data_IF_546844952097
#
_entry.id   IF_546844952097
#
_cell.length_a   1.000
_cell.length_b   1.000
_cell.length_c   1.000
_cell.angle_alpha   90.00
_cell.angle_beta   90.00
_cell.angle_gamma   90.00
#
_symmetry.space_group_name_H-M   'P 1'
#
loop_
_entity.id
_entity.type
_entity.pdbx_description
1 polymer ?
#
# COMPACT_ATOMS: atom_id res chain seq x y z
N UNK A 1 -14.46 -7.85 -2.13
CA UNK A 1 -13.18 -8.31 -1.01
C UNK A 1 -12.14 -9.07 -2.46
N UNK A 2 -11.13 -8.47 -2.73
CA UNK A 2 -10.03 -9.26 -3.36
C UNK A 2 -8.61 -9.66 -2.34
N UNK A 3 -8.23 -10.99 -2.70
CA UNK A 3 -7.11 -10.92 -2.24
C UNK A 3 -6.21 -11.77 -3.02
N UNK A 4 -4.88 -11.21 -3.20
CA UNK A 4 -3.91 -11.12 -4.00
C UNK A 4 -2.68 -12.04 -2.87
N UNK A 5 -1.92 -13.09 -3.12
CA UNK A 5 -0.98 -13.57 -2.70
C UNK A 5 0.19 -13.92 -3.70
N UNK A 6 1.60 -13.31 -3.10
CA UNK A 6 2.52 -13.26 -3.69
C UNK A 6 3.41 -14.03 -3.37
N UNK A 7 4.63 -14.74 -4.29
CA UNK A 7 5.10 -15.48 -4.19
C UNK A 7 6.68 -15.02 -2.64
N UNK A 8 6.70 -13.75 -3.05
CA UNK A 8 7.55 -13.40 -2.08
C UNK A 8 6.79 -12.46 -0.87
N UNK A 9 5.84 -13.21 -0.35
CA UNK A 9 5.57 -13.33 1.25
C UNK A 9 4.97 -12.05 1.66
N UNK A 10 4.22 -11.63 -0.09
CA UNK A 10 3.66 -10.33 -0.22
C UNK A 10 1.84 -10.31 -0.44
N UNK A 11 0.83 -10.22 0.53
CA UNK A 11 -0.49 -10.25 0.84
C UNK A 11 -1.00 -8.98 0.58
N UNK A 12 -1.77 -8.59 -0.04
CA UNK A 12 -2.76 -8.19 -0.73
C UNK A 12 -4.19 -7.89 -0.48
N UNK A 13 -4.88 -7.35 0.15
CA UNK A 13 -6.39 -6.97 0.26
C UNK A 13 -6.70 -6.62 -0.39
N UNK A 14 -8.02 -5.91 -1.12
CA UNK A 14 -8.80 -4.93 -1.85
C UNK A 14 -10.07 -4.86 -1.19
N UNK A 15 -10.35 -3.72 -0.75
CA UNK A 15 -11.86 -3.39 -0.73
C UNK A 15 -12.76 -2.35 -1.08
N UNK A 16 -13.78 -2.38 -1.98
CA UNK A 16 -14.12 -1.43 -3.11
C UNK A 16 -16.06 -1.70 -2.91
N UNK A 17 -16.18 -0.65 -2.61
CA UNK A 17 -18.06 -0.88 -2.67
C UNK A 17 -18.22 0.48 -3.63
N UNK A 18 -19.60 0.32 -3.52
CA UNK A 18 -20.08 1.54 -3.70
C UNK A 18 -21.70 1.87 -2.69
N UNK A 19 -21.94 0.69 -2.09
CA UNK A 19 -23.02 1.02 -0.91
C UNK A 19 -22.36 1.06 0.13
N UNK A 20 -21.02 1.55 0.39
CA UNK A 20 -20.68 2.24 1.64
C UNK A 20 -20.88 3.23 1.72
N UNK A 21 -21.38 3.77 3.23
CA UNK A 21 -21.71 5.18 3.36
C UNK A 21 -21.05 6.01 3.35
N UNK A 22 -19.75 5.70 3.94
CA UNK A 22 -18.55 6.54 3.99
C UNK A 22 -17.55 6.49 3.08
N UNK A 23 -17.10 7.96 2.08
CA UNK A 23 -16.12 7.70 1.16
C UNK A 23 -14.57 7.79 1.45
N UNK A 24 -14.45 6.31 1.07
CA UNK A 24 -12.89 6.01 1.99
C UNK A 24 -12.02 5.64 0.47
N UNK A 25 -10.67 6.30 0.65
CA UNK A 25 -9.50 6.05 -0.20
C UNK A 25 -8.39 5.63 0.69
N UNK A 26 -7.83 4.68 0.77
CA UNK A 26 -7.25 4.51 1.88
C UNK A 26 -6.15 3.50 1.50
N UNK A 27 -4.53 3.34 1.28
CA UNK A 27 -3.60 2.28 1.59
C UNK A 27 -2.91 2.03 2.60
N UNK A 28 -2.89 0.87 3.39
CA UNK A 28 -2.15 0.49 4.62
C UNK A 28 -1.15 -0.34 4.12
N UNK A 29 0.06 -0.16 4.14
CA UNK A 29 1.47 -0.67 3.99
C UNK A 29 2.06 -1.06 5.34
N UNK A 30 1.58 -2.80 5.46
CA UNK A 30 2.68 -3.11 6.75
C UNK A 30 3.69 -4.42 6.70
N UNK A 31 4.38 -3.49 6.91
CA UNK A 31 6.02 -4.26 7.40
C UNK A 31 6.23 -4.72 8.44
N UNK A 32 8.11 -5.59 9.10
CA UNK A 32 7.99 -5.97 10.12
C UNK A 32 7.88 -4.85 10.94
N UNK A 33 8.55 -3.71 11.10
CA UNK A 33 9.39 -2.47 11.74
C UNK A 33 8.41 -1.49 11.73
N UNK A 34 7.60 -0.81 10.57
CA UNK A 34 6.97 0.24 10.72
C UNK A 34 5.48 -0.31 9.70
N UNK A 35 4.57 0.48 9.73
CA UNK A 35 3.16 0.71 9.42
C UNK A 35 2.74 2.27 8.32
N UNK A 36 2.74 2.09 7.19
CA UNK A 36 2.31 2.89 6.53
C UNK A 36 0.69 3.43 6.27
N UNK A 37 0.82 4.54 6.28
CA UNK A 37 -1.25 4.95 5.95
C UNK A 37 -0.90 6.03 4.68
N UNK A 38 -1.68 5.86 4.07
CA UNK A 38 -2.04 6.64 2.93
C UNK A 38 -3.70 7.08 2.82
N UNK A 39 -3.78 8.36 3.11
CA UNK A 39 -5.19 8.59 2.90
C UNK A 39 -5.60 9.76 2.27
N UNK A 40 -6.24 9.67 0.65
CA UNK A 40 -6.38 10.18 -0.30
C UNK A 40 -7.41 11.32 0.13
N UNK A 41 -7.93 11.32 1.28
CA UNK A 41 -8.76 11.71 1.18
C UNK A 41 -8.84 13.21 2.63
N UNK A 42 -7.74 12.92 3.15
CA UNK A 42 -6.88 14.06 3.95
C UNK A 42 -5.45 14.59 3.57
N UNK A 43 -5.98 16.10 3.05
CA UNK A 43 -5.62 16.65 1.93
C UNK A 43 -3.92 17.50 3.29
N UNK A 44 -4.62 17.58 4.71
CA UNK A 44 -3.34 18.09 5.89
C UNK A 44 -2.22 16.88 6.25
N UNK A 45 -3.04 15.78 6.12
CA UNK A 45 -1.68 14.44 6.90
C UNK A 45 -2.16 13.76 5.89
N UNK A 46 -1.86 13.40 4.26
CA UNK A 46 -2.26 12.51 3.92
C UNK A 46 -1.65 11.25 3.73
N UNK A 47 -0.08 11.24 4.32
CA UNK A 47 0.18 10.26 5.43
C UNK A 47 0.94 9.78 6.47
N UNK A 48 0.56 8.67 7.07
CA UNK A 48 1.24 8.78 8.58
C UNK A 48 2.01 7.48 8.57
N UNK A 49 3.15 7.53 9.09
CA UNK A 49 4.38 6.74 9.54
C UNK A 49 4.21 6.03 10.82
N UNK A 50 3.96 4.82 11.48
CA UNK A 50 3.55 4.35 12.26
C UNK A 50 5.16 3.17 13.03
N UNK A 51 5.67 3.90 13.63
CA UNK A 51 6.83 2.66 14.41
C UNK A 51 6.19 1.89 14.97
N UNK A 52 6.17 1.11 14.74
CA UNK A 52 5.32 -0.78 15.00
C UNK A 52 6.36 -1.43 14.88
N UNK A 53 6.76 -2.20 16.10
CA UNK A 53 8.00 -3.12 16.32
C UNK A 53 6.67 -4.12 16.68
N UNK A 54 7.31 -5.68 15.78
CA UNK A 54 6.06 -6.90 16.28
C UNK A 54 7.40 -7.73 16.29
N UNK A 55 7.78 -8.49 17.80
CA UNK A 55 8.80 -8.90 18.66
C UNK A 55 8.56 -10.30 18.94
N UNK A 56 8.71 -11.29 18.15
CA UNK A 56 8.63 -12.49 18.98
C UNK A 56 9.43 -12.84 20.19
N UNK A 57 8.77 -13.00 20.92
CA UNK A 57 9.81 -13.06 22.47
C UNK A 57 9.58 -14.58 22.42
N UNK A 58 10.96 -15.15 22.22
CA UNK A 58 11.09 -16.54 22.82
C UNK A 58 11.62 -16.85 24.07
N UNK A 59 10.40 -16.68 24.93
CA UNK A 59 10.73 -17.21 26.53
C UNK A 59 11.74 -18.30 26.75
N UNK A 60 12.97 -18.50 26.87
CA UNK A 60 13.57 -19.79 27.33
C UNK A 60 13.37 -20.18 28.59
N UNK A 61 12.73 -19.63 29.31
CA UNK A 61 12.44 -20.55 30.90
C UNK A 61 10.78 -21.15 30.28
N UNK A 62 9.89 -20.84 29.92
CA UNK A 62 8.91 -20.79 29.93
C UNK A 62 9.08 -22.62 28.21
N UNK A 63 9.30 -22.50 27.86
CA UNK A 63 10.21 -23.69 27.00
C UNK A 63 9.93 -24.71 26.96
N UNK A 64 10.15 -25.03 28.37
CA UNK A 64 10.39 -26.58 28.84
C UNK A 64 9.34 -27.26 28.76
N UNK A 65 8.06 -26.82 28.11
CA UNK A 65 6.66 -27.43 28.19
C UNK A 65 5.63 -27.18 27.35
N UNK A 66 5.51 -25.96 26.95
CA UNK A 66 4.78 -25.19 25.99
C UNK A 66 5.20 -24.80 24.56
N UNK A 67 4.87 -25.20 23.50
CA UNK A 67 5.66 -23.72 22.44
C UNK A 67 4.45 -22.50 22.28
N UNK A 68 5.07 -21.90 23.33
CA UNK A 68 3.99 -20.81 23.24
C UNK A 68 4.54 -20.00 23.13
N UNK A 69 4.71 -19.21 21.78
CA UNK A 69 5.53 -17.85 21.41
C UNK A 69 4.63 -16.89 21.90
N UNK A 70 4.69 -15.91 22.92
CA UNK A 70 4.73 -14.76 23.45
C UNK A 70 4.64 -13.66 21.85
N UNK A 71 4.34 -12.70 21.58
CA UNK A 71 3.84 -11.26 20.63
C UNK A 71 4.13 -10.90 21.45
N UNK A 72 4.99 -9.80 21.50
CA UNK A 72 5.36 -8.28 22.19
C UNK A 72 4.88 -7.57 20.96
N UNK A 73 3.85 -6.53 21.19
CA UNK A 73 3.36 -5.67 20.26
C UNK A 73 4.07 -3.96 21.04
N UNK A 74 5.21 -3.46 20.26
CA UNK A 74 5.21 -2.02 20.49
C UNK A 74 4.75 -1.16 19.49
N UNK A 75 4.25 0.26 20.49
CA UNK A 75 4.02 1.24 19.83
C UNK A 75 5.04 2.27 19.89
N UNK A 76 5.38 2.74 18.99
CA UNK A 76 6.39 3.88 18.56
C UNK A 76 5.49 5.24 18.43
N UNK A 77 6.23 6.10 17.91
CA UNK A 77 6.14 7.45 17.21
C UNK A 77 5.29 7.63 16.20
N UNK A 78 4.40 8.47 15.83
CA UNK A 78 3.66 8.70 14.93
C UNK A 78 3.85 9.78 13.88
N UNK A 79 4.55 10.02 13.06
CA UNK A 79 5.11 10.95 12.17
C UNK A 79 4.26 11.22 10.98
N UNK A 80 3.98 12.29 10.57
CA UNK A 80 3.17 12.80 9.38
C UNK A 80 4.27 13.63 8.78
N UNK A 81 4.45 13.44 7.90
CA UNK A 81 5.88 14.09 6.77
C UNK A 81 4.96 14.88 6.27
N UNK A 82 5.22 16.57 6.21
CA UNK A 82 4.95 17.40 5.47
C UNK A 82 5.03 17.01 3.83
N UNK A 83 3.87 17.01 3.00
CA UNK A 83 3.50 16.52 1.99
C UNK A 83 3.16 18.08 1.09
N UNK A 84 4.09 18.60 -0.06
CA UNK A 84 3.30 19.58 -0.78
C UNK A 84 2.17 18.77 -1.92
N UNK A 85 0.87 19.61 -1.47
CA UNK A 85 -0.08 19.44 -2.10
C UNK A 85 0.01 20.08 -3.61
N UNK A 86 -0.39 19.28 -4.06
CA UNK A 86 -0.30 19.24 -6.40
C UNK A 86 -1.64 18.69 -6.97
N UNK A 87 -1.85 19.68 -7.85
CA UNK A 87 -3.27 19.30 -8.58
C UNK A 87 -3.02 18.19 -9.37
N UNK A 88 -3.14 16.83 -8.88
CA UNK A 88 -2.41 15.61 -9.50
C UNK A 88 -2.82 15.91 -11.35
N UNK A 89 -3.72 15.80 -11.81
CA UNK A 89 -4.02 16.31 -13.40
C UNK A 89 -3.30 16.80 -13.70
N UNK A 90 -2.72 18.69 -13.16
CA UNK A 90 -1.89 19.20 -13.66
C UNK A 90 -0.23 18.66 -13.86
N UNK A 91 0.43 17.84 -12.87
CA UNK A 91 1.18 16.83 -12.93
C UNK A 91 1.33 16.17 -13.86
N UNK A 92 0.25 14.97 -14.40
CA UNK A 92 0.08 14.55 -15.51
C UNK A 92 0.77 15.27 -16.96
N UNK A 93 -0.25 16.63 -16.74
CA UNK A 93 0.13 17.31 -18.01
C UNK A 93 1.21 17.79 -18.23
N UNK A 94 2.24 18.37 -16.52
CA UNK A 94 3.57 18.75 -17.06
C UNK A 94 4.47 17.50 -17.35
N UNK A 95 4.32 16.27 -16.63
CA UNK A 95 5.19 15.26 -17.00
C UNK A 95 5.11 14.64 -18.39
N UNK A 96 3.63 14.88 -19.18
CA UNK A 96 3.50 14.71 -20.84
C UNK A 96 4.41 15.74 -21.35
N UNK A 97 4.13 17.03 -21.02
CA UNK A 97 5.12 18.10 -21.82
C UNK A 97 6.64 18.13 -21.51
N UNK A 98 7.16 17.64 -20.61
CA UNK A 98 8.60 17.35 -20.52
C UNK A 98 8.81 16.25 -21.24
N UNK A 99 8.26 15.16 -21.48
CA UNK A 99 8.58 14.22 -21.83
C UNK A 99 8.55 14.15 -23.37
N UNK A 100 7.67 15.11 -24.03
CA UNK A 100 7.96 15.24 -25.45
C UNK A 100 9.23 16.46 -25.70
N UNK A 101 9.05 17.60 -24.87
CA UNK A 101 10.42 18.20 -24.70
C UNK A 101 11.75 18.08 -24.43
N UNK A 102 11.86 16.39 -23.68
CA UNK A 102 13.38 16.23 -23.70
C UNK A 102 13.78 15.18 -24.89
N UNK A 103 12.56 14.72 -25.33
CA UNK A 103 13.00 13.10 -26.77
C UNK A 103 13.57 12.40 -25.41
N UNK A 104 13.26 12.11 -24.18
CA UNK A 104 13.90 10.83 -23.65
C UNK A 104 12.67 10.38 -23.04
N UNK A 105 12.99 8.77 -23.77
CA UNK A 105 12.86 7.32 -23.09
C UNK A 105 12.50 7.68 -21.89
N UNK A 106 11.90 8.39 -21.03
CA UNK A 106 11.22 8.57 -19.81
C UNK A 106 10.46 6.80 -19.20
N UNK A 107 11.48 6.16 -18.44
CA UNK A 107 10.87 5.05 -17.67
C UNK A 107 9.94 5.14 -16.46
N UNK A 108 8.77 6.23 -16.94
CA UNK A 108 7.71 6.54 -16.27
C UNK A 108 7.05 5.38 -15.39
N UNK A 109 6.83 5.62 -14.10
CA UNK A 109 6.08 4.56 -13.59
C UNK A 109 4.64 4.27 -14.08
N UNK A 110 4.36 4.84 -15.38
CA UNK A 110 3.28 5.13 -16.10
C UNK A 110 3.23 4.61 -17.78
N UNK A 111 4.11 3.70 -17.89
CA UNK A 111 4.17 3.28 -18.99
C UNK A 111 3.51 2.01 -19.13
N UNK A 112 3.64 1.99 -21.21
CA UNK A 112 2.72 0.73 -21.07
C UNK A 112 2.69 -0.73 -20.45
N UNK A 113 3.84 -1.28 -20.27
CA UNK A 113 4.02 -2.54 -19.35
C UNK A 113 3.12 -2.26 -17.98
N UNK A 114 3.13 -1.33 -17.46
CA UNK A 114 2.20 -1.25 -16.04
C UNK A 114 0.65 -1.18 -16.70
N UNK A 115 0.43 -0.70 -17.99
CA UNK A 115 -0.85 -0.44 -18.52
C UNK A 115 -1.38 -1.83 -18.51
N UNK A 116 -0.83 -2.57 -19.61
CA UNK A 116 -1.14 -3.70 -19.68
C UNK A 116 -1.25 -4.15 -18.68
N UNK A 117 -0.21 -4.86 -17.47
CA UNK A 117 -0.16 -5.37 -15.93
C UNK A 117 -1.54 -5.18 -15.62
N UNK A 118 -1.62 -3.66 -15.56
CA UNK A 118 -2.92 -3.33 -14.34
C UNK A 118 -4.26 -4.12 -14.97
N UNK A 119 -4.65 -3.78 -16.66
CA UNK A 119 -5.85 -4.42 -17.21
C UNK A 119 -5.71 -6.31 -17.49
N UNK A 120 -4.56 -6.93 -16.66
CA UNK A 120 -4.71 -7.94 -17.24
C UNK A 120 -4.93 -8.60 -15.92
N UNK A 121 -4.47 -7.49 -14.73
CA UNK A 121 -4.91 -8.29 -13.57
C UNK A 121 -6.47 -7.92 -13.19
N UNK A 122 -6.97 -6.93 -13.62
CA UNK A 122 -8.40 -6.42 -13.60
C UNK A 122 -9.10 -7.68 -14.13
N UNK A 123 -9.07 -8.04 -15.70
CA UNK A 123 -9.23 -8.92 -16.62
C UNK A 123 -9.29 -10.78 -15.15
N UNK A 124 -8.42 -10.77 -14.69
CA UNK A 124 -8.04 -11.93 -13.71
C UNK A 124 -9.09 -11.96 -12.92
N UNK A 125 -8.90 -10.85 -11.96
CA UNK A 125 -10.09 -10.65 -11.04
C UNK A 125 -11.46 -10.80 -11.25
N UNK A 126 -11.86 -10.69 -12.61
CA UNK A 126 -13.18 -10.42 -13.21
C UNK A 126 -13.26 -12.04 -13.73
N UNK A 127 -12.92 -12.60 -13.96
CA UNK A 127 -13.10 -14.27 -14.70
C UNK A 127 -13.38 -15.01 -13.14
N UNK A 128 -12.76 -14.12 -12.14
CA UNK A 128 -12.74 -15.13 -10.70
C UNK A 128 -14.15 -14.62 -10.14
N UNK A 129 -14.81 -13.82 -9.83
CA UNK A 129 -15.76 -12.87 -9.75
C UNK A 129 -17.31 -13.75 -10.56
N UNK A 130 -17.22 -14.19 -11.63
CA UNK A 130 -17.95 -14.33 -12.36
C UNK A 130 -18.22 -15.95 -12.40
N UNK A 131 -17.31 -16.87 -12.08
CA UNK A 131 -17.41 -18.31 -11.92
C UNK A 131 -17.84 -18.72 -10.73
#
# INVERSE_FOLDING_TARGET
NVSLNYESSLFVTMFSSWLHPEKTRKIKIVGDKKMIVFDDLNFNEPIKIYDKKFDQIYDKEISQNNNNSFFSFSIGDVVSPFIQNSEPLQQVVKHFMSTIENDETFISNNNNVIALRTVSLLENIEKEITN
#
